data_IF_086728168724
#
_entry.id   IF_086728168724
#
_cell.length_a   1.000
_cell.length_b   1.000
_cell.length_c   1.000
_cell.angle_alpha   90.00
_cell.angle_beta   90.00
_cell.angle_gamma   90.00
#
_symmetry.space_group_name_H-M   'P 1'
#
loop_
_entity.id
_entity.type
_entity.pdbx_description
1 polymer ?
#
# COMPACT_ATOMS: atom_id res chain seq x y z
N UNK A 1 -34.03 -11.19 85.04
CA UNK A 1 -33.25 -10.05 84.66
C UNK A 1 -32.88 -11.06 83.58
N UNK A 2 -33.07 -10.33 82.40
CA UNK A 2 -31.92 -10.41 81.53
C UNK A 2 -31.29 -11.95 80.78
N UNK A 3 -31.01 -13.05 79.69
CA UNK A 3 -31.16 -12.47 78.72
C UNK A 3 -31.78 -13.72 77.53
N UNK A 4 -31.95 -13.31 76.55
CA UNK A 4 -32.85 -14.01 74.94
C UNK A 4 -31.75 -14.72 74.81
N UNK A 5 -32.28 -15.83 74.12
CA UNK A 5 -31.80 -17.12 73.50
C UNK A 5 -31.86 -16.59 72.36
N UNK A 6 -31.36 -16.66 70.89
CA UNK A 6 -31.56 -16.27 69.59
C UNK A 6 -31.47 -17.82 69.00
N UNK A 7 -32.56 -18.55 67.87
CA UNK A 7 -32.59 -19.33 67.07
C UNK A 7 -31.64 -18.85 66.19
N UNK A 8 -31.04 -19.33 65.62
CA UNK A 8 -29.62 -19.90 64.47
C UNK A 8 -30.76 -19.89 63.10
N UNK A 9 -30.26 -19.08 62.34
CA UNK A 9 -30.51 -18.78 60.43
C UNK A 9 -30.03 -19.35 59.80
N UNK A 10 -29.52 -20.72 59.16
CA UNK A 10 -29.04 -20.52 58.41
C UNK A 10 -29.32 -19.95 56.77
N UNK A 11 -28.33 -18.97 56.38
CA UNK A 11 -28.30 -18.35 55.31
C UNK A 11 -27.93 -19.28 54.06
N UNK A 12 -28.15 -19.81 53.23
CA UNK A 12 -27.98 -20.69 51.74
C UNK A 12 -26.84 -19.34 51.19
N UNK A 13 -25.92 -19.34 51.17
CA UNK A 13 -24.91 -19.12 49.76
C UNK A 13 -25.59 -19.55 48.50
N UNK A 14 -26.03 -18.64 48.14
CA UNK A 14 -26.56 -18.42 46.45
C UNK A 14 -25.00 -18.31 45.60
N UNK A 15 -24.71 -19.62 44.73
CA UNK A 15 -23.42 -19.23 43.66
C UNK A 15 -23.94 -18.71 42.64
N UNK A 16 -23.78 -17.13 42.67
CA UNK A 16 -24.11 -16.67 41.36
C UNK A 16 -23.39 -17.30 40.22
N UNK A 17 -23.84 -17.87 39.04
CA UNK A 17 -23.22 -17.83 37.69
C UNK A 17 -22.30 -17.02 37.07
N UNK A 18 -21.52 -17.44 36.11
CA UNK A 18 -20.63 -16.57 35.45
C UNK A 18 -21.05 -16.18 33.95
N UNK A 19 -21.31 -14.64 33.66
CA UNK A 19 -21.71 -14.47 32.59
C UNK A 19 -21.00 -14.92 31.35
N UNK A 20 -21.42 -14.96 29.93
CA UNK A 20 -20.55 -15.20 28.66
C UNK A 20 -19.75 -14.22 27.99
N UNK A 21 -18.58 -14.21 27.80
CA UNK A 21 -17.91 -13.56 26.75
C UNK A 21 -18.78 -12.69 25.80
N UNK A 22 -18.89 -11.18 26.13
CA UNK A 22 -18.82 -10.40 25.16
C UNK A 22 -17.33 -10.11 24.17
N UNK A 23 -17.91 -10.52 23.13
CA UNK A 23 -17.27 -9.88 21.88
C UNK A 23 -17.15 -9.26 20.73
N UNK A 24 -16.79 -7.88 21.47
CA UNK A 24 -16.84 -6.59 20.64
C UNK A 24 -16.20 -6.86 19.39
N UNK A 25 -16.37 -7.17 18.47
CA UNK A 25 -16.01 -7.18 17.04
C UNK A 25 -16.40 -5.68 16.45
N UNK A 26 -15.40 -4.57 16.56
CA UNK A 26 -15.54 -3.11 16.03
C UNK A 26 -15.17 -3.23 14.61
N UNK A 27 -16.28 -2.80 13.91
CA UNK A 27 -16.51 -3.00 12.55
C UNK A 27 -16.44 -1.39 12.47
N UNK A 28 -15.18 -0.97 12.00
CA UNK A 28 -15.66 0.75 11.77
C UNK A 28 -16.20 0.79 10.45
N UNK A 29 -17.31 1.09 10.37
CA UNK A 29 -18.26 1.51 9.24
C UNK A 29 -17.76 3.10 9.11
N UNK A 30 -16.67 3.34 8.11
CA UNK A 30 -16.51 4.95 7.51
C UNK A 30 -18.28 5.33 6.91
N UNK A 31 -18.65 6.07 7.69
CA UNK A 31 -19.67 7.21 7.31
C UNK A 31 -19.79 7.74 6.97
N UNK A 32 -19.63 7.81 5.45
CA UNK A 32 -20.00 9.50 4.65
C UNK A 32 -21.51 9.79 4.96
N UNK A 33 -21.71 10.99 5.79
CA UNK A 33 -22.58 12.16 5.58
C UNK A 33 -22.69 12.86 4.32
N UNK A 34 -23.57 12.63 3.38
CA UNK A 34 -23.93 13.28 2.41
C UNK A 34 -25.16 14.56 2.94
N UNK A 35 -25.32 15.67 2.66
CA UNK A 35 -26.14 16.60 3.06
C UNK A 35 -26.33 16.99 1.72
N UNK A 36 -27.62 16.84 1.50
CA UNK A 36 -27.94 17.44 0.03
C UNK A 36 -28.77 18.80 -0.06
N UNK A 37 -27.92 20.17 -0.50
CA UNK A 37 -28.74 21.21 -0.95
C UNK A 37 -28.26 21.85 -1.86
N UNK A 38 -29.63 21.96 -2.13
CA UNK A 38 -30.05 22.10 -4.19
C UNK A 38 -29.36 23.95 -3.92
N UNK A 39 -28.66 24.84 -4.42
CA UNK A 39 -28.75 25.85 -5.08
C UNK A 39 -27.84 26.01 -6.73
N UNK A 40 -29.18 26.72 -7.22
CA UNK A 40 -28.15 27.29 -8.99
C UNK A 40 -27.53 28.06 -8.80
N UNK A 41 -26.46 28.03 -9.67
CA UNK A 41 -25.25 29.11 -10.08
C UNK A 41 -24.93 28.56 -11.68
N UNK A 42 -25.49 28.99 -12.49
CA UNK A 42 -24.55 29.20 -13.96
C UNK A 42 -23.30 30.49 -13.65
N UNK A 43 -22.61 29.32 -14.44
CA UNK A 43 -21.56 29.67 -14.34
C UNK A 43 -20.37 28.95 -15.26
N UNK A 44 -20.41 29.80 -16.73
CA UNK A 44 -19.77 28.67 -17.83
C UNK A 44 -18.07 29.26 -17.42
N UNK A 45 -17.34 27.95 -17.28
CA UNK A 45 -15.86 28.92 -17.80
C UNK A 45 -15.10 27.30 -18.18
N UNK A 46 -14.98 26.99 -18.93
CA UNK A 46 -13.45 26.45 -19.33
C UNK A 46 -12.44 24.69 -18.93
N UNK A 47 -13.25 23.98 -19.59
CA UNK A 47 -12.48 22.65 -20.17
C UNK A 47 -11.44 22.97 -19.27
N UNK A 48 -10.83 21.47 -18.37
CA UNK A 48 -9.18 21.69 -18.36
C UNK A 48 -8.85 20.94 -19.58
N UNK A 49 -8.01 21.46 -20.65
CA UNK A 49 -7.44 21.31 -21.82
C UNK A 49 -6.08 21.06 -20.83
N UNK A 50 -5.54 19.92 -21.19
CA UNK A 50 -4.63 18.85 -21.04
C UNK A 50 -3.52 19.30 -22.08
N UNK A 51 -3.08 20.51 -21.87
CA UNK A 51 -1.77 21.10 -22.63
C UNK A 51 -0.61 19.58 -22.18
N UNK A 52 -0.68 19.16 -22.47
CA UNK A 52 0.21 18.26 -23.15
C UNK A 52 1.55 19.10 -23.81
N UNK A 53 1.88 20.04 -22.75
CA UNK A 53 3.01 20.71 -23.57
C UNK A 53 4.30 19.43 -23.63
N UNK A 54 4.86 18.89 -24.88
CA UNK A 54 6.09 17.89 -25.11
C UNK A 54 7.46 18.92 -24.08
N UNK A 55 7.77 18.64 -22.92
CA UNK A 55 9.19 19.09 -21.97
C UNK A 55 10.29 19.98 -23.47
N UNK A 56 9.98 20.81 -23.66
CA UNK A 56 11.09 21.80 -24.08
C UNK A 56 12.49 21.63 -23.19
N UNK A 57 14.01 20.93 -23.87
CA UNK A 57 14.84 19.94 -23.86
C UNK A 57 15.52 21.43 -22.54
N UNK A 58 15.32 22.45 -22.07
CA UNK A 58 15.96 23.64 -21.48
C UNK A 58 14.95 23.66 -19.94
N UNK A 59 13.30 23.63 -19.93
CA UNK A 59 13.06 24.27 -18.89
C UNK A 59 13.08 23.11 -17.74
N UNK A 60 12.98 23.67 -16.89
CA UNK A 60 13.42 22.37 -15.24
C UNK A 60 11.87 21.72 -14.87
N UNK A 61 12.29 20.35 -14.93
CA UNK A 61 10.98 19.66 -14.60
C UNK A 61 9.96 20.41 -13.43
N UNK A 62 8.46 20.93 -13.46
CA UNK A 62 7.84 21.00 -12.66
C UNK A 62 7.60 20.36 -11.64
N UNK A 63 7.42 20.21 -10.70
CA UNK A 63 7.14 19.43 -9.01
C UNK A 63 5.92 18.93 -9.04
N UNK A 64 4.65 19.38 -10.12
CA UNK A 64 3.55 17.98 -10.10
C UNK A 64 3.79 17.50 -10.99
N UNK A 65 4.43 17.74 -12.18
CA UNK A 65 5.50 16.60 -13.12
C UNK A 65 6.45 15.75 -12.75
N UNK A 66 6.99 15.56 -11.60
CA UNK A 66 8.45 15.02 -10.94
C UNK A 66 7.22 14.04 -9.93
N UNK A 67 6.81 14.74 -9.12
CA UNK A 67 5.67 13.83 -8.80
C UNK A 67 4.52 12.81 -9.54
N UNK A 68 4.01 13.23 -10.67
CA UNK A 68 3.41 11.89 -11.36
C UNK A 68 4.65 11.32 -12.09
N UNK A 69 5.52 11.59 -12.15
CA UNK A 69 6.57 10.82 -12.92
C UNK A 69 7.11 9.85 -12.08
N UNK A 70 7.38 9.97 -10.49
CA UNK A 70 7.56 9.02 -9.99
C UNK A 70 6.50 8.11 -9.48
N UNK A 71 5.33 8.66 -9.24
CA UNK A 71 4.12 7.43 -9.54
C UNK A 71 4.34 6.41 -10.90
N UNK A 72 4.52 7.20 -11.74
CA UNK A 72 4.52 6.26 -13.66
C UNK A 72 5.66 5.40 -12.83
N UNK A 73 7.04 5.92 -12.47
CA UNK A 73 7.78 4.59 -12.20
C UNK A 73 7.52 3.22 -11.75
N UNK A 74 6.99 3.77 -10.54
CA UNK A 74 6.38 2.80 -9.81
C UNK A 74 4.98 1.74 -10.54
N UNK A 75 4.29 2.39 -11.11
CA UNK A 75 3.32 1.72 -11.78
C UNK A 75 4.33 0.92 -13.36
N UNK A 76 4.96 1.39 -14.07
CA UNK A 76 5.97 0.64 -14.96
C UNK A 76 6.13 -0.55 -14.31
N UNK A 77 6.97 -0.56 -13.00
CA UNK A 77 7.63 -1.34 -12.08
C UNK A 77 6.72 -2.94 -12.32
N UNK A 78 4.69 -2.47 -11.51
CA UNK A 78 3.77 -3.46 -11.05
C UNK A 78 3.26 -3.88 -12.58
N UNK A 79 2.94 -3.36 -13.68
CA UNK A 79 2.61 -3.29 -14.71
C UNK A 79 3.68 -4.61 -15.40
N UNK A 80 4.77 -4.01 -15.31
CA UNK A 80 6.18 -5.49 -15.93
C UNK A 80 6.07 -6.34 -15.29
N UNK A 81 5.74 -6.92 -13.84
CA UNK A 81 5.65 -7.87 -13.06
C UNK A 81 4.49 -8.80 -13.33
N UNK A 82 3.35 -7.94 -13.84
CA UNK A 82 2.20 -8.78 -14.32
C UNK A 82 2.20 -9.11 -15.62
N UNK A 83 2.69 -8.10 -16.46
CA UNK A 83 2.90 -8.51 -17.91
C UNK A 83 3.78 -10.05 -18.28
N UNK A 84 5.24 -9.81 -17.08
CA UNK A 84 6.25 -11.01 -17.27
C UNK A 84 5.49 -11.54 -17.13
N UNK A 85 5.00 -12.12 -16.18
CA UNK A 85 4.36 -12.94 -15.31
C UNK A 85 3.00 -13.62 -16.08
N UNK A 86 2.08 -13.07 -17.01
CA UNK A 86 1.89 -13.51 -17.89
C UNK A 86 2.32 -14.04 -18.83
N UNK A 87 3.49 -13.64 -19.77
CA UNK A 87 3.69 -13.76 -20.80
C UNK A 87 4.74 -15.37 -20.20
N UNK A 88 5.82 -15.02 -19.12
CA UNK A 88 6.32 -16.29 -18.72
C UNK A 88 5.15 -17.36 -18.54
N UNK A 89 4.06 -17.36 -17.71
CA UNK A 89 3.36 -18.41 -17.87
C UNK A 89 2.52 -19.20 -19.17
N UNK A 90 2.31 -18.09 -20.07
CA UNK A 90 1.82 -18.48 -21.08
C UNK A 90 2.77 -19.50 -22.23
N UNK A 91 4.16 -18.76 -21.99
CA UNK A 91 5.56 -19.19 -22.40
C UNK A 91 5.90 -20.97 -22.13
N UNK A 92 5.44 -21.08 -20.66
CA UNK A 92 5.26 -22.44 -19.72
C UNK A 92 4.66 -22.88 -20.29
N UNK A 93 3.47 -22.98 -20.50
CA UNK A 93 1.86 -23.81 -20.72
C UNK A 93 2.05 -24.08 -21.93
N UNK A 94 2.57 -23.38 -22.73
CA UNK A 94 2.96 -23.54 -24.38
C UNK A 94 4.05 -24.72 -24.52
N UNK A 95 5.41 -24.51 -23.77
CA UNK A 95 6.60 -25.65 -23.82
C UNK A 95 6.09 -26.81 -23.39
N UNK A 96 4.95 -26.57 -22.16
CA UNK A 96 4.47 -27.84 -21.47
C UNK A 96 3.53 -28.98 -22.60
N UNK A 97 2.66 -27.79 -23.47
CA UNK A 97 1.57 -28.48 -24.36
C UNK A 97 2.06 -28.98 -25.40
N UNK A 98 3.29 -28.72 -25.69
CA UNK A 98 4.19 -29.43 -26.81
C UNK A 98 4.75 -30.96 -26.74
N UNK A 99 4.69 -31.16 -25.48
CA UNK A 99 5.17 -32.53 -24.91
C UNK A 99 4.19 -33.70 -24.69
N UNK A 100 4.51 -34.74 -25.68
CA UNK A 100 3.60 -35.97 -25.12
C UNK A 100 4.07 -36.44 -24.20
N UNK A 101 2.92 -37.13 -23.11
CA UNK A 101 2.50 -37.22 -22.07
C UNK A 101 1.90 -38.20 -21.57
N UNK A 102 2.50 -39.40 -21.47
CA UNK A 102 1.51 -40.72 -20.71
C UNK A 102 1.42 -40.41 -19.05
N UNK A 103 0.23 -39.94 -18.76
CA UNK A 103 -0.58 -39.76 -17.60
C UNK A 103 -0.16 -40.90 -16.80
N UNK A 104 0.39 -42.27 -17.10
CA UNK A 104 0.27 -43.34 -16.09
C UNK A 104 1.32 -43.27 -15.32
N UNK A 105 2.73 -42.52 -15.91
CA UNK A 105 3.89 -42.78 -15.48
C UNK A 105 3.67 -41.78 -14.23
N UNK A 106 4.27 -42.10 -13.23
CA UNK A 106 4.67 -41.21 -12.40
C UNK A 106 6.64 -40.86 -12.19
N UNK A 107 6.42 -39.52 -12.86
CA UNK A 107 7.31 -38.55 -12.72
C UNK A 107 7.86 -38.52 -11.33
N UNK A 108 9.45 -38.77 -10.95
CA UNK A 108 9.82 -38.16 -10.12
C UNK A 108 9.04 -38.92 -8.60
N UNK A 109 8.19 -39.87 -8.99
CA UNK A 109 6.95 -40.17 -7.43
C UNK A 109 5.58 -39.23 -7.49
N UNK A 110 5.32 -38.44 -8.37
CA UNK A 110 4.57 -37.27 -8.45
C UNK A 110 3.46 -37.57 -9.43
N UNK A 111 2.43 -37.20 -8.97
CA UNK A 111 1.49 -37.15 -10.73
C UNK A 111 1.84 -36.07 -11.45
N UNK A 112 1.64 -36.69 -12.72
CA UNK A 112 1.73 -35.85 -13.87
C UNK A 112 0.95 -34.03 -13.62
N UNK A 113 0.02 -34.25 -12.99
CA UNK A 113 -1.20 -32.74 -13.04
C UNK A 113 -0.36 -31.94 -11.86
N UNK A 114 0.17 -33.11 -11.26
CA UNK A 114 0.75 -31.63 -9.67
C UNK A 114 2.31 -31.09 -10.30
N UNK A 115 3.06 -32.14 -10.46
CA UNK A 115 4.01 -31.68 -11.32
C UNK A 115 4.00 -30.12 -12.60
N UNK A 116 2.87 -30.42 -13.29
CA UNK A 116 3.29 -29.38 -14.59
C UNK A 116 2.01 -28.60 -14.04
N UNK A 117 1.19 -28.42 -12.63
CA UNK A 117 0.95 -27.11 -12.15
C UNK A 117 1.87 -26.59 -11.16
N UNK A 118 2.89 -27.11 -10.55
CA UNK A 118 3.98 -26.54 -10.39
C UNK A 118 4.74 -25.96 -11.54
N UNK A 119 5.25 -26.83 -11.98
CA UNK A 119 6.22 -26.06 -13.26
C UNK A 119 5.50 -24.98 -13.88
N UNK A 120 3.76 -24.72 -14.07
CA UNK A 120 3.33 -23.38 -14.45
C UNK A 120 3.15 -22.67 -13.47
N UNK A 121 3.39 -23.01 -12.36
CA UNK A 121 3.24 -21.75 -10.92
C UNK A 121 4.75 -21.36 -11.02
N UNK A 122 5.62 -22.08 -11.09
CA UNK A 122 6.57 -21.74 -10.95
C UNK A 122 7.11 -20.62 -12.41
N UNK A 123 6.89 -21.06 -13.58
CA UNK A 123 7.07 -20.21 -14.68
C UNK A 123 6.45 -19.05 -14.44
N UNK A 124 5.02 -19.20 -13.98
CA UNK A 124 4.23 -17.47 -13.53
C UNK A 124 5.18 -16.91 -12.81
N UNK A 125 5.72 -17.18 -11.49
CA UNK A 125 6.37 -16.95 -10.41
C UNK A 125 7.80 -16.13 -10.79
N UNK A 126 8.81 -16.74 -11.58
CA UNK A 126 9.98 -16.33 -11.90
C UNK A 126 9.37 -15.32 -13.12
N UNK A 127 8.69 -15.20 -13.65
CA UNK A 127 8.10 -14.17 -14.56
C UNK A 127 7.62 -12.97 -14.28
N UNK A 128 7.06 -13.10 -13.27
CA UNK A 128 6.52 -12.32 -12.00
C UNK A 128 7.85 -11.12 -10.68
N UNK A 129 9.06 -12.38 -10.87
CA UNK A 129 10.53 -11.89 -10.25
C UNK A 129 11.11 -11.01 -11.36
N UNK A 130 11.50 -11.48 -12.50
CA UNK A 130 12.01 -10.59 -13.59
C UNK A 130 11.61 -9.63 -13.86
N UNK A 131 10.09 -9.56 -13.78
CA UNK A 131 9.01 -7.89 -14.13
C UNK A 131 9.92 -6.81 -13.52
N UNK A 132 10.31 -6.19 -12.20
CA UNK A 132 10.88 -4.99 -11.85
C UNK A 132 11.43 -4.53 -12.76
N UNK A 133 13.00 -5.66 -13.17
CA UNK A 133 13.96 -4.59 -13.91
C UNK A 133 13.58 -4.91 -15.11
N UNK A 134 12.58 -5.71 -15.91
CA UNK A 134 12.43 -5.36 -17.35
C UNK A 134 11.76 -4.18 -16.94
N UNK A 135 10.79 -3.44 -15.90
CA UNK A 135 9.93 -1.98 -16.06
C UNK A 135 10.89 -0.94 -16.09
N UNK A 136 11.53 -1.50 -14.52
CA UNK A 136 12.86 -0.31 -14.66
C UNK A 136 13.33 0.25 -15.52
N UNK A 137 13.83 -0.53 -16.79
CA UNK A 137 15.01 -0.86 -18.00
C UNK A 137 13.64 -0.23 -19.12
N UNK A 138 12.27 -0.48 -18.91
CA UNK A 138 11.35 0.07 -20.17
C UNK A 138 11.29 1.80 -19.66
N UNK A 139 10.95 1.83 -18.24
CA UNK A 139 10.94 3.02 -17.83
C UNK A 139 12.12 4.49 -17.92
N UNK A 140 13.24 3.09 -18.14
CA UNK A 140 14.19 4.43 -18.48
C UNK A 140 14.92 4.93 -19.88
N UNK A 141 14.44 3.78 -20.84
CA UNK A 141 14.82 4.10 -22.16
C UNK A 141 13.49 4.72 -22.65
N UNK A 142 12.46 4.74 -22.38
CA UNK A 142 11.00 5.64 -22.64
C UNK A 142 10.95 7.22 -22.01
N UNK A 143 12.03 6.92 -21.18
CA UNK A 143 12.10 8.89 -20.44
C UNK A 143 13.59 9.16 -20.55
N UNK A 144 14.01 8.69 -21.24
CA UNK A 144 15.81 8.73 -21.48
C UNK A 144 16.40 10.61 -21.73
N UNK A 145 15.48 10.89 -21.95
CA UNK A 145 15.51 12.63 -22.15
C UNK A 145 15.16 13.59 -21.14
N UNK A 146 14.38 12.71 -20.25
CA UNK A 146 14.28 13.31 -18.84
C UNK A 146 14.81 13.33 -17.74
N UNK A 147 15.37 11.54 -17.65
CA UNK A 147 16.13 11.27 -17.06
C UNK A 147 16.98 12.27 -15.59
N UNK A 148 17.84 13.08 -16.45
CA UNK A 148 18.63 13.87 -15.76
C UNK A 148 18.18 14.78 -14.73
N UNK A 149 16.87 15.90 -15.26
CA UNK A 149 16.40 16.56 -15.16
C UNK A 149 15.36 15.28 -13.73
N UNK A 150 14.78 14.45 -13.69
CA UNK A 150 14.07 13.48 -12.97
C UNK A 150 15.11 13.39 -11.60
N UNK A 151 16.33 12.85 -11.54
CA UNK A 151 17.49 12.72 -10.60
C UNK A 151 17.91 13.72 -10.23
N UNK A 152 17.91 14.94 -10.59
CA UNK A 152 18.03 16.04 -10.09
C UNK A 152 17.27 16.71 -8.69
N UNK A 153 15.95 16.43 -9.78
CA UNK A 153 14.82 17.20 -8.62
C UNK A 153 14.38 15.87 -7.60
N UNK A 154 14.65 14.39 -7.89
CA UNK A 154 14.74 13.87 -7.10
C UNK A 154 15.60 13.97 -5.76
N UNK A 155 17.08 14.04 -5.82
CA UNK A 155 17.60 14.97 -4.91
C UNK A 155 17.29 15.63 -4.04
N UNK A 156 16.74 16.73 -4.74
CA UNK A 156 15.62 17.94 -3.98
C UNK A 156 14.68 17.57 -3.59
N UNK A 157 14.25 16.92 -4.16
CA UNK A 157 13.06 16.44 -2.97
C UNK A 157 13.88 15.35 -1.85
N UNK A 158 14.63 14.75 -2.16
CA UNK A 158 14.48 13.75 -0.76
C UNK A 158 15.81 14.67 0.23
N UNK A 159 16.14 16.07 -0.09
CA UNK A 159 16.73 16.97 1.46
C UNK A 159 15.85 17.72 1.56
N UNK A 160 14.54 17.90 1.00
CA UNK A 160 13.35 18.36 1.66
C UNK A 160 13.05 17.18 2.75
N UNK A 161 12.38 16.02 2.38
CA UNK A 161 12.54 14.71 2.84
C UNK A 161 12.98 14.85 4.08
N UNK A 162 14.57 14.24 3.74
CA UNK A 162 15.70 14.58 5.03
C UNK A 162 15.76 15.68 6.42
N UNK A 163 15.09 16.69 5.85
CA UNK A 163 15.34 18.14 6.62
C UNK A 163 13.77 17.94 7.49
N UNK A 164 12.93 17.45 7.10
CA UNK A 164 11.37 17.70 7.63
C UNK A 164 10.93 16.78 8.71
N UNK A 165 11.35 14.99 7.97
CA UNK A 165 11.16 13.53 8.58
C UNK A 165 11.66 13.91 9.76
N UNK A 166 10.45 13.26 10.94
CA UNK A 166 10.77 12.99 12.32
C UNK A 166 11.82 11.96 12.54
N UNK A 167 12.56 11.96 13.94
CA UNK A 167 13.32 10.60 14.44
C UNK A 167 12.71 9.67 14.90
N UNK A 168 12.77 8.07 14.57
CA UNK A 168 12.06 7.11 14.48
C UNK A 168 12.22 6.77 16.12
N UNK A 169 13.15 7.18 16.66
CA UNK A 169 13.48 6.66 18.03
C UNK A 169 11.97 6.57 19.39
N UNK A 170 11.29 7.55 18.86
CA UNK A 170 9.91 7.58 19.90
C UNK A 170 8.50 6.85 19.30
N UNK A 171 8.92 5.96 18.73
CA UNK A 171 8.18 5.26 18.22
C UNK A 171 7.32 4.14 19.30
N UNK A 172 6.07 4.05 19.37
CA UNK A 172 5.25 3.55 20.28
C UNK A 172 4.33 2.89 19.28
N UNK A 173 3.74 1.16 19.87
CA UNK A 173 2.85 0.68 19.63
C UNK A 173 1.28 1.10 19.34
N UNK A 174 1.00 3.09 20.00
CA UNK A 174 -0.48 3.57 20.01
C UNK A 174 0.05 4.55 19.13
N UNK A 175 1.16 4.87 18.82
CA UNK A 175 2.06 5.99 17.66
C UNK A 175 2.81 5.42 16.47
N UNK A 176 2.33 5.03 16.01
CA UNK A 176 3.35 4.78 14.86
C UNK A 176 3.50 5.80 13.79
N UNK A 177 5.01 5.29 13.70
CA UNK A 177 5.55 6.56 12.74
C UNK A 177 4.82 6.64 11.50
N UNK A 178 4.94 8.40 11.20
CA UNK A 178 4.49 8.40 9.74
C UNK A 178 5.48 8.17 8.57
N UNK A 179 5.45 7.85 7.72
CA UNK A 179 5.92 7.34 6.79
C UNK A 179 7.22 8.23 6.48
N UNK A 180 8.33 7.58 7.03
CA UNK A 180 9.55 8.48 7.39
C UNK A 180 10.28 8.52 5.86
N UNK A 181 10.43 8.06 4.70
CA UNK A 181 11.03 7.90 3.55
C UNK A 181 9.83 8.76 2.52
N UNK A 182 8.82 9.09 2.75
CA UNK A 182 8.20 10.03 1.76
C UNK A 182 8.00 8.82 0.36
N UNK A 183 7.62 7.83 0.97
CA UNK A 183 7.27 6.84 -0.08
C UNK A 183 6.33 7.11 -1.00
N UNK A 184 4.82 7.53 0.00
CA UNK A 184 3.64 7.33 -0.81
C UNK A 184 3.07 8.65 -0.78
N UNK A 185 4.42 9.89 -1.39
CA UNK A 185 4.13 11.32 -1.96
C UNK A 185 4.66 11.02 -3.25
N UNK A 186 2.61 11.23 -3.67
CA UNK A 186 2.71 11.02 -5.36
C UNK A 186 1.88 12.66 -5.85
N UNK A 187 1.96 13.58 -4.97
CA UNK A 187 1.15 14.85 -5.19
C UNK A 187 1.77 15.91 -3.95
N UNK A 188 1.37 17.45 -4.57
CA UNK A 188 1.82 18.52 -3.41
C UNK A 188 0.88 18.24 -2.37
N UNK A 189 -0.05 17.69 -3.14
CA UNK A 189 -1.40 17.58 -1.59
C UNK A 189 -1.11 16.71 -0.56
N UNK A 190 -0.36 15.35 -1.15
CA UNK A 190 0.05 14.34 -0.45
C UNK A 190 1.34 14.56 0.59
N UNK A 191 2.11 15.45 -0.25
CA UNK A 191 3.31 15.98 0.28
C UNK A 191 3.02 17.43 1.85
N UNK A 192 1.95 18.07 1.55
CA UNK A 192 1.49 19.14 2.53
C UNK A 192 0.81 18.04 3.56
N UNK A 193 -0.03 17.40 3.24
CA UNK A 193 -0.46 16.09 4.60
C UNK A 193 0.72 15.56 5.32
N UNK A 194 1.75 14.91 4.54
CA UNK A 194 2.96 14.58 5.32
C UNK A 194 3.77 15.11 5.69
N UNK A 195 3.85 16.37 5.58
CA UNK A 195 4.17 17.65 6.64
C UNK A 195 4.01 18.00 7.70
N UNK A 196 2.24 17.77 7.84
CA UNK A 196 1.45 17.75 8.89
C UNK A 196 1.07 16.93 10.07
N UNK A 197 1.38 15.43 9.05
CA UNK A 197 1.73 14.17 10.12
C UNK A 197 2.94 14.23 10.71
N UNK A 198 3.73 14.77 10.18
CA UNK A 198 5.55 14.91 10.84
C UNK A 198 5.33 15.90 12.08
N UNK A 199 4.44 17.07 11.61
CA UNK A 199 4.45 18.11 12.66
C UNK A 199 3.68 17.55 13.70
N UNK A 200 2.46 16.58 13.69
CA UNK A 200 1.41 16.32 14.58
C UNK A 200 2.17 14.74 15.58
N UNK A 201 3.06 14.17 14.98
CA UNK A 201 3.88 13.25 15.44
C UNK A 201 5.11 14.18 16.40
N UNK A 202 5.30 15.08 15.72
CA UNK A 202 6.39 15.52 16.88
C UNK A 202 5.48 16.49 18.04
N UNK A 203 4.35 16.91 18.01
CA UNK A 203 4.00 17.88 18.96
C UNK A 203 3.24 16.34 20.27
N UNK A 204 2.99 15.28 19.48
CA UNK A 204 2.81 14.13 20.51
C UNK A 204 4.24 13.86 21.27
N UNK A 205 5.22 13.36 20.35
CA UNK A 205 6.53 13.11 21.12
C UNK A 205 6.67 14.21 22.05
N UNK A 206 6.65 15.58 21.62
CA UNK A 206 6.97 16.06 23.05
C UNK A 206 6.08 15.83 24.22
N UNK A 207 4.59 16.07 23.99
CA UNK A 207 3.37 15.86 25.27
C UNK A 207 4.22 14.51 25.97
N UNK A 208 5.43 13.91 25.65
CA UNK A 208 5.54 12.34 26.59
C UNK A 208 6.79 12.54 26.88
N UNK A 209 7.81 13.44 27.01
CA UNK A 209 8.66 14.00 27.37
C UNK A 209 8.60 15.16 28.53
#
# INVERSE_FOLDING_TARGET
>A
MLKKSAPLCLTALRISTPFPPATNTLLHTYRNASTSTTASGSSSSASPTKTATSPQPNQKLDWNAFLQLRKQRRRYNLVSSLFTSAVGTTAGVSYLANKEIDPTQMIMGMDPIILFGLATVSCGALGWLAGPVLGSSAFSVVKRRVMGQINEREREFLQHIKKNRVDPSFQSFSNPVPDYYGEKIGSIKQYKQWLKDQRAYNRKSKSFL
#
